data_IF_533231570179
#
_entry.id   IF_533231570179
#
_cell.length_a   1.000
_cell.length_b   1.000
_cell.length_c   1.000
_cell.angle_alpha   90.00
_cell.angle_beta   90.00
_cell.angle_gamma   90.00
#
_symmetry.space_group_name_H-M   'P 1'
#
loop_
_entity.id
_entity.type
_entity.pdbx_description
1 polymer ?
#
# COMPACT_ATOMS: atom_id res chain seq x y z
N UNK A 1 4.27 -0.58 -18.26
CA UNK A 1 2.32 0.07 -18.31
C UNK A 1 2.47 1.26 -17.95
N UNK A 2 2.87 2.34 -18.45
CA UNK A 2 2.64 3.98 -17.74
C UNK A 2 1.66 4.10 -16.18
N UNK A 3 2.42 3.75 -15.29
CA UNK A 3 2.28 4.00 -14.12
C UNK A 3 1.96 5.40 -13.29
N UNK A 4 0.80 5.99 -13.37
CA UNK A 4 1.18 7.35 -12.55
C UNK A 4 0.43 7.43 -11.21
N UNK A 5 1.22 8.10 -10.01
CA UNK A 5 0.49 8.23 -8.65
C UNK A 5 -0.05 9.65 -9.11
N UNK A 6 -1.29 9.14 -8.35
CA UNK A 6 -2.25 10.26 -8.31
C UNK A 6 -2.97 11.09 -7.03
N UNK A 7 -2.41 10.16 -5.86
CA UNK A 7 -2.22 10.67 -4.82
C UNK A 7 -0.87 9.66 -4.00
N UNK A 8 -0.28 10.92 -3.66
CA UNK A 8 0.87 9.93 -2.66
C UNK A 8 0.66 9.70 -1.36
N UNK A 9 1.60 9.23 -0.88
CA UNK A 9 1.46 8.98 0.30
C UNK A 9 1.55 10.27 1.42
N UNK A 10 0.32 10.14 2.78
CA UNK A 10 0.54 11.33 3.45
C UNK A 10 1.73 11.01 4.42
N UNK A 11 1.48 9.77 4.95
CA UNK A 11 3.07 9.81 6.39
C UNK A 11 4.25 8.60 5.55
N UNK A 12 4.95 8.68 6.20
CA UNK A 12 6.22 7.77 5.68
C UNK A 12 5.80 6.30 6.80
N UNK A 13 6.22 5.42 6.75
CA UNK A 13 5.95 4.42 6.93
C UNK A 13 7.00 4.12 8.22
N UNK A 14 8.29 4.96 8.52
CA UNK A 14 8.71 4.87 9.95
C UNK A 14 9.07 6.33 10.15
N UNK A 15 9.05 6.76 11.25
CA UNK A 15 8.57 8.09 11.73
C UNK A 15 9.97 8.00 12.64
N UNK A 16 10.32 9.55 12.11
CA UNK A 16 11.41 9.64 12.49
C UNK A 16 12.25 9.69 14.13
N UNK A 17 11.34 9.76 14.81
CA UNK A 17 12.26 9.19 16.37
C UNK A 17 12.31 7.76 16.17
N UNK A 18 11.80 6.64 15.22
CA UNK A 18 12.23 5.81 15.28
C UNK A 18 13.49 5.13 14.64
N UNK A 19 13.44 6.12 13.38
CA UNK A 19 15.19 6.26 12.64
C UNK A 19 15.93 6.40 13.26
N UNK A 20 15.93 7.74 14.09
CA UNK A 20 17.24 8.62 15.34
C UNK A 20 17.26 7.22 16.29
N UNK A 21 16.45 6.69 16.68
CA UNK A 21 16.91 5.56 17.92
C UNK A 21 17.18 4.51 17.54
N UNK A 22 17.12 4.19 15.94
CA UNK A 22 17.84 3.01 15.30
C UNK A 22 19.49 3.85 15.21
N UNK A 23 19.87 4.99 14.73
CA UNK A 23 21.06 5.28 14.34
C UNK A 23 21.82 5.87 15.53
N UNK A 24 20.88 5.94 17.10
CA UNK A 24 20.94 6.09 18.10
C UNK A 24 22.00 7.91 17.97
N UNK A 25 21.23 8.20 17.31
CA UNK A 25 21.21 9.86 17.30
C UNK A 25 20.42 10.87 18.07
N UNK A 26 20.84 11.75 18.37
CA UNK A 26 20.01 13.08 19.60
C UNK A 26 18.89 13.80 18.49
N UNK A 27 17.87 13.87 18.97
CA UNK A 27 16.70 14.81 18.28
C UNK A 27 17.49 16.45 17.62
N UNK A 28 17.09 17.14 16.20
CA UNK A 28 17.36 18.11 15.91
C UNK A 28 19.12 18.35 15.84
N UNK A 29 19.42 17.04 15.91
CA UNK A 29 20.58 16.83 14.73
C UNK A 29 20.73 17.80 13.37
N UNK A 30 20.60 16.46 12.74
CA UNK A 30 19.94 16.26 10.95
C UNK A 30 18.74 15.41 10.90
N UNK A 31 17.46 16.01 11.32
CA UNK A 31 16.50 15.35 11.70
C UNK A 31 15.98 15.63 10.21
N UNK A 32 16.36 16.65 9.12
CA UNK A 32 16.10 16.95 7.80
C UNK A 32 16.65 16.02 6.95
N UNK A 33 18.21 15.57 6.97
CA UNK A 33 18.63 14.33 6.55
C UNK A 33 18.16 13.53 6.31
N UNK A 34 17.96 12.76 8.01
CA UNK A 34 17.24 11.32 8.37
C UNK A 34 15.94 11.50 7.73
N UNK A 35 15.02 12.28 7.65
CA UNK A 35 13.64 12.21 7.06
C UNK A 35 13.46 11.85 5.47
N UNK A 36 15.04 12.75 4.91
CA UNK A 36 15.01 12.15 3.00
C UNK A 36 15.74 10.84 2.75
N UNK A 37 16.52 10.44 4.10
CA UNK A 37 16.77 9.16 3.69
C UNK A 37 15.84 7.97 4.08
N UNK A 38 14.69 7.88 5.01
CA UNK A 38 13.88 7.46 5.25
C UNK A 38 12.88 7.34 3.91
N UNK A 39 12.55 8.64 2.94
CA UNK A 39 11.52 8.25 2.06
C UNK A 39 12.50 8.06 1.08
N UNK A 40 14.05 8.57 0.84
CA UNK A 40 14.82 7.40 -0.13
C UNK A 40 15.12 5.54 -0.05
N UNK A 41 15.30 5.44 1.13
CA UNK A 41 14.99 3.95 1.76
C UNK A 41 14.13 3.05 1.53
N UNK A 42 12.28 4.31 1.62
CA UNK A 42 11.42 3.80 1.22
C UNK A 42 10.75 2.93 -0.12
N UNK A 43 11.43 4.35 -0.64
CA UNK A 43 11.58 4.29 -2.69
C UNK A 43 11.95 3.18 -2.82
N UNK A 44 12.78 2.84 -2.47
CA UNK A 44 14.18 1.86 -2.66
C UNK A 44 13.56 0.23 -2.39
N UNK A 45 13.18 0.25 -1.70
CA UNK A 45 12.29 -0.84 -1.18
C UNK A 45 11.11 -1.36 -2.08
N UNK A 46 9.94 -0.01 -1.94
CA UNK A 46 9.28 -0.04 -2.85
C UNK A 46 9.66 -0.64 -4.75
N UNK A 47 10.53 0.07 -5.57
CA UNK A 47 11.00 -0.08 -6.38
C UNK A 47 11.44 -1.31 -6.83
N UNK A 48 12.17 -2.23 -5.68
CA UNK A 48 13.06 -3.59 -5.57
C UNK A 48 11.73 -4.74 -5.39
N UNK A 49 10.24 -4.40 -4.49
CA UNK A 49 9.53 -5.10 -4.37
C UNK A 49 8.31 -5.06 -5.45
N UNK A 50 8.11 -3.96 -5.74
CA UNK A 50 7.14 -3.26 -6.62
C UNK A 50 5.85 -3.09 -5.54
N UNK A 51 6.21 -3.36 -4.80
CA UNK A 51 5.29 -3.54 -3.71
C UNK A 51 5.08 -1.99 -2.99
N UNK A 52 3.55 -1.81 -2.30
CA UNK A 52 3.47 0.17 -2.07
C UNK A 52 3.25 -0.31 -0.54
N UNK A 53 4.06 0.35 0.48
CA UNK A 53 3.78 0.21 1.53
C UNK A 53 2.65 1.07 2.82
N UNK A 54 2.68 2.81 2.24
CA UNK A 54 2.19 3.44 3.03
C UNK A 54 1.13 3.34 1.28
N UNK A 55 -0.92 3.84 2.05
CA UNK A 55 -1.32 3.84 1.06
C UNK A 55 -1.03 5.11 -0.02
N UNK A 56 -1.50 4.84 -1.27
CA UNK A 56 -1.10 5.73 -2.67
C UNK A 56 -2.55 5.11 -3.43
N UNK A 57 -2.89 6.27 -4.14
CA UNK A 57 -3.71 6.19 -5.22
C UNK A 57 -2.96 6.36 -6.79
N UNK A 58 -3.05 5.62 -7.20
CA UNK A 58 -2.29 5.06 -8.91
C UNK A 58 -3.45 5.06 -9.61
N UNK A 59 -3.00 5.59 -11.30
CA UNK A 59 -3.49 5.39 -12.49
C UNK A 59 -2.84 4.73 -12.61
N UNK A 60 -3.11 3.94 -13.54
CA UNK A 60 -2.53 2.35 -14.69
C UNK A 60 -3.03 2.85 -15.94
N UNK A 61 -2.39 3.23 -16.84
CA UNK A 61 -2.88 3.73 -18.12
C UNK A 61 -2.60 2.94 -19.00
N UNK A 62 -3.28 2.32 -19.94
CA UNK A 62 -3.44 1.04 -21.18
C UNK A 62 -3.73 1.67 -22.21
N UNK A 63 -3.27 1.45 -23.37
CA UNK A 63 -3.40 1.72 -25.05
C UNK A 63 -4.83 0.62 -25.09
N UNK A 64 -4.95 -0.39 -24.42
CA UNK A 64 -6.01 -0.83 -24.88
C UNK A 64 -6.61 -2.05 -24.09
N UNK A 65 -7.95 -2.23 -24.10
CA UNK A 65 -8.51 -3.81 -23.22
C UNK A 65 -7.18 -4.87 -23.75
N UNK A 66 -7.14 -5.59 -22.65
CA UNK A 66 -6.25 -7.11 -22.90
C UNK A 66 -7.11 -7.86 -23.74
N UNK A 67 -6.94 -8.25 -24.95
CA UNK A 67 -7.89 -9.19 -25.95
C UNK A 67 -8.21 -10.17 -25.42
N UNK A 68 -9.38 -10.50 -26.11
CA UNK A 68 -10.06 -12.37 -25.67
C UNK A 68 -8.70 -13.47 -25.81
N UNK A 69 -8.42 -14.26 -24.34
CA UNK A 69 -7.78 -15.24 -24.99
C UNK A 69 -9.09 -16.45 -25.28
N UNK A 70 -7.90 -17.12 -26.17
CA UNK A 70 -8.33 -18.67 -26.89
C UNK A 70 -9.16 -19.72 -26.05
N UNK A 71 -8.46 -19.51 -24.53
CA UNK A 71 -8.54 -20.28 -23.61
C UNK A 71 -8.82 -19.35 -22.28
N UNK A 72 -10.34 -20.43 -21.67
CA UNK A 72 -10.81 -19.36 -20.66
C UNK A 72 -9.62 -20.17 -19.22
N UNK A 73 -10.12 -19.33 -18.17
CA UNK A 73 -10.09 -20.04 -16.49
C UNK A 73 -9.51 -21.92 -16.81
N UNK A 74 -8.29 -22.73 -16.93
CA UNK A 74 -8.09 -23.46 -17.18
C UNK A 74 -8.64 -24.54 -15.58
N UNK A 75 -9.50 -25.71 -15.75
CA UNK A 75 -9.46 -26.96 -14.19
C UNK A 75 -8.39 -26.83 -14.05
N UNK A 76 -8.91 -27.12 -12.11
CA UNK A 76 -6.92 -27.61 -11.84
C UNK A 76 -5.78 -26.96 -11.62
N UNK A 77 -5.58 -25.23 -11.86
CA UNK A 77 -4.72 -24.76 -11.55
C UNK A 77 -5.00 -23.96 -10.72
N UNK A 78 -3.86 -23.70 -9.66
CA UNK A 78 -4.02 -22.73 -8.38
C UNK A 78 -3.72 -21.82 -8.90
N UNK A 79 -2.62 -20.89 -9.77
CA UNK A 79 -2.92 -19.45 -10.13
C UNK A 79 -2.74 -19.69 -11.03
N UNK A 80 -3.46 -18.67 -12.34
CA UNK A 80 -3.18 -18.33 -13.79
C UNK A 80 -3.39 -17.07 -14.16
N UNK A 81 -2.94 -16.59 -15.16
CA UNK A 81 -2.62 -15.20 -15.52
C UNK A 81 -3.90 -15.05 -17.25
N UNK A 82 -5.06 -15.09 -16.74
CA UNK A 82 -5.77 -15.37 -17.94
C UNK A 82 -5.46 -13.93 -19.14
N UNK A 83 -5.39 -14.32 -20.48
CA UNK A 83 -4.77 -13.09 -21.61
C UNK A 83 -5.91 -12.10 -21.35
N UNK A 84 -7.12 -12.04 -21.04
CA UNK A 84 -8.11 -11.08 -20.97
C UNK A 84 -7.86 -10.28 -19.88
N UNK A 85 -7.12 -10.72 -19.11
CA UNK A 85 -6.82 -10.16 -17.41
C UNK A 85 -5.56 -8.79 -17.33
N UNK A 86 -6.29 -7.42 -16.85
CA UNK A 86 -5.56 -6.80 -16.90
C UNK A 86 -4.83 -6.93 -15.14
N UNK A 87 -3.12 -6.44 -14.98
CA UNK A 87 -2.46 -7.17 -14.31
C UNK A 87 -2.25 -5.97 -13.88
N UNK A 88 -2.45 -5.34 -12.34
CA UNK A 88 -2.17 -4.41 -11.59
C UNK A 88 -0.49 -4.81 -11.15
N UNK A 89 0.66 -3.14 -11.53
CA UNK A 89 1.62 -3.25 -10.98
C UNK A 89 2.36 -2.89 -10.26
N UNK A 90 1.03 -2.47 -9.06
CA UNK A 90 1.56 -2.21 -7.54
C UNK A 90 0.54 -2.84 -6.48
N UNK A 91 1.48 -3.24 -5.54
CA UNK A 91 0.70 -4.39 -4.11
C UNK A 91 0.73 -3.98 -3.21
N UNK A 92 0.09 -4.75 -2.07
CA UNK A 92 -1.20 -5.04 -2.46
C UNK A 92 -2.39 -3.86 -2.66
N UNK A 93 -3.13 -4.62 -3.34
CA UNK A 93 -4.30 -3.65 -4.10
C UNK A 93 -5.38 -3.93 -3.13
N UNK A 94 -5.87 -2.73 -2.40
CA UNK A 94 -6.66 -2.53 -1.37
C UNK A 94 -7.88 -2.20 -1.94
N UNK A 95 -7.92 -1.54 -2.74
CA UNK A 95 -9.61 -1.26 -4.14
C UNK A 95 -8.99 -0.65 -5.08
N UNK A 96 -10.12 -1.18 -6.45
CA UNK A 96 -9.61 -0.72 -7.88
C UNK A 96 -11.45 0.19 -7.49
N UNK A 97 -10.84 1.73 -7.47
CA UNK A 97 -11.73 2.40 -8.06
C UNK A 97 -12.61 2.81 -8.97
N UNK A 98 -11.71 2.64 -9.75
CA UNK A 98 -12.53 2.80 -11.76
C UNK A 98 -11.79 2.05 -12.41
N UNK A 99 -12.70 1.77 -13.25
CA UNK A 99 -12.34 1.13 -15.06
C UNK A 99 -12.65 2.59 -15.52
N UNK A 100 -12.01 3.45 -16.41
CA UNK A 100 -12.41 4.30 -17.41
C UNK A 100 -11.53 3.71 -19.08
N UNK A 101 -12.50 4.09 -19.70
CA UNK A 101 -11.62 4.12 -21.19
C UNK A 101 -12.16 5.11 -22.07
N UNK A 102 -11.90 5.26 -22.79
CA UNK A 102 -12.70 6.01 -24.62
C UNK A 102 -13.22 5.48 -25.38
N UNK A 103 -14.55 5.70 -25.13
CA UNK A 103 -15.42 5.25 -26.25
C UNK A 103 -15.52 5.45 -27.68
N UNK A 104 -15.97 4.80 -29.24
CA UNK A 104 -15.45 5.02 -29.96
C UNK A 104 -16.05 6.67 -30.66
N UNK A 105 -16.68 7.47 -30.14
CA UNK A 105 -17.18 8.55 -29.90
C UNK A 105 -16.84 9.15 -29.54
N UNK A 106 -15.07 9.42 -29.01
CA UNK A 106 -14.39 9.84 -28.46
C UNK A 106 -14.62 10.19 -26.72
N UNK A 107 -15.85 9.91 -26.30
CA UNK A 107 -15.97 10.03 -25.14
C UNK A 107 -15.57 9.24 -24.09
N UNK A 108 -15.47 10.01 -22.75
CA UNK A 108 -15.04 8.96 -21.59
C UNK A 108 -16.08 7.84 -21.09
N UNK A 109 -15.98 7.09 -20.78
CA UNK A 109 -17.14 5.89 -20.33
C UNK A 109 -15.98 4.79 -18.81
N UNK A 110 -17.03 4.99 -18.15
CA UNK A 110 -16.73 4.01 -17.30
C UNK A 110 -17.30 3.11 -17.40
N UNK A 111 -16.32 1.89 -17.06
CA UNK A 111 -17.01 0.24 -17.42
C UNK A 111 -17.74 -0.33 -15.52
N UNK A 112 -18.86 -0.52 -16.39
CA UNK A 112 -19.62 -1.04 -14.75
C UNK A 112 -19.24 -1.65 -14.05
N UNK A 113 -18.75 -2.10 -12.36
CA UNK A 113 -18.69 -2.48 -11.84
C UNK A 113 -19.04 -4.22 -12.13
N UNK A 114 -20.14 -4.10 -12.17
CA UNK A 114 -20.94 -5.23 -12.38
C UNK A 114 -20.31 -6.33 -13.29
N UNK A 115 -19.70 -5.60 -14.20
CA UNK A 115 -19.62 -6.28 -15.64
C UNK A 115 -17.90 -7.36 -15.74
N UNK A 116 -17.04 -6.38 -14.43
CA UNK A 116 -15.99 -7.44 -13.87
C UNK A 116 -15.74 -7.75 -12.67
N UNK A 117 -14.62 -8.84 -12.52
CA UNK A 117 -14.46 -9.00 -11.18
C UNK A 117 -12.71 -8.81 -10.81
N UNK A 118 -12.37 -8.55 -9.96
CA UNK A 118 -11.19 -8.56 -9.11
C UNK A 118 -10.85 -9.66 -8.14
N UNK A 119 -9.70 -9.97 -8.56
CA UNK A 119 -8.77 -10.81 -7.21
C UNK A 119 -8.01 -10.47 -6.72
N UNK A 120 -8.61 -9.13 -5.67
CA UNK A 120 -7.64 -9.09 -4.80
C UNK A 120 -6.98 -9.56 -3.81
N UNK A 121 -7.04 -11.39 -3.77
CA UNK A 121 -6.02 -12.04 -3.40
C UNK A 121 -4.53 -12.67 -4.43
N UNK A 122 -4.73 -12.48 -5.48
CA UNK A 122 -3.23 -12.28 -6.05
C UNK A 122 -2.31 -11.34 -6.31
N UNK A 123 -1.25 -11.73 -6.13
CA UNK A 123 -0.38 -10.49 -6.38
C UNK A 123 0.50 -10.93 -7.49
N UNK A 124 0.38 -10.63 -8.70
CA UNK A 124 -0.22 -9.47 -9.20
C UNK A 124 -1.99 -9.29 -8.68
N UNK A 125 -2.41 -8.20 -8.52
CA UNK A 125 -3.66 -8.17 -8.97
C UNK A 125 -4.20 -8.32 -10.24
N UNK A 126 -5.33 -9.11 -10.59
CA UNK A 126 -5.94 -9.35 -12.15
C UNK A 126 -7.20 -9.14 -11.59
N UNK A 127 -7.75 -8.14 -12.71
CA UNK A 127 -9.20 -7.94 -13.05
C UNK A 127 -9.52 -8.68 -14.47
N UNK A 128 -10.44 -8.93 -14.17
CA UNK A 128 -11.11 -9.74 -15.26
C UNK A 128 -12.62 -9.27 -16.20
N UNK A 129 -13.06 -9.43 -17.03
CA UNK A 129 -15.17 -9.21 -17.07
C UNK A 129 -15.12 -10.99 -16.57
N UNK A 130 -16.68 -10.68 -16.02
CA UNK A 130 -17.36 -11.94 -15.21
C UNK A 130 -17.26 -12.81 -16.35
N UNK A 131 -17.95 -13.92 -16.62
CA UNK A 131 -18.45 -14.82 -16.99
C UNK A 131 -19.88 -14.63 -18.46
N UNK A 132 -19.47 -14.44 -19.23
CA UNK A 132 -20.29 -14.08 -20.65
C UNK A 132 -20.04 -12.59 -20.72
N UNK A 133 -19.26 -11.98 -20.08
CA UNK A 133 -18.69 -10.79 -20.31
C UNK A 133 -17.95 -10.58 -21.58
N UNK A 134 -17.52 -9.43 -21.97
CA UNK A 134 -16.08 -9.16 -22.91
C UNK A 134 -16.12 -7.87 -22.20
N UNK A 135 -14.90 -6.98 -22.56
CA UNK A 135 -13.73 -5.93 -22.31
C UNK A 135 -14.64 -4.77 -23.22
N UNK A 136 -15.12 -3.97 -23.11
CA UNK A 136 -15.94 -3.00 -24.11
C UNK A 136 -14.55 -2.65 -25.05
N UNK A 137 -15.21 -2.19 -26.03
CA UNK A 137 -14.08 -1.74 -26.97
C UNK A 137 -13.78 -0.07 -27.06
N UNK A 138 -12.51 0.01 -27.07
CA UNK A 138 -12.13 1.36 -26.57
C UNK A 138 -11.76 1.75 -28.03
N UNK A 139 -11.83 3.29 -27.70
CA UNK A 139 -11.06 4.03 -29.38
C UNK A 139 -9.76 3.40 -29.50
N UNK A 140 -9.14 3.37 -30.96
CA UNK A 140 -8.14 2.21 -31.29
C UNK A 140 -7.14 3.43 -31.19
N UNK A 141 -6.50 3.83 -29.90
CA UNK A 141 -5.55 5.16 -29.85
C UNK A 141 -4.17 4.95 -28.58
N UNK A 142 -3.63 5.17 -28.31
CA UNK A 142 -2.60 5.17 -27.53
C UNK A 142 -3.11 5.83 -25.85
N UNK A 143 -3.20 5.31 -24.63
CA UNK A 143 -3.43 5.52 -23.66
C UNK A 143 -5.23 5.62 -23.42
N UNK A 144 -6.00 4.97 -24.09
CA UNK A 144 -7.10 4.79 -24.31
C UNK A 144 -8.04 4.16 -22.79
N UNK A 145 -7.40 3.35 -21.64
CA UNK A 145 -7.90 2.97 -20.85
C UNK A 145 -7.13 3.22 -19.96
N UNK A 146 -7.77 3.52 -18.61
CA UNK A 146 -7.33 3.79 -17.23
C UNK A 146 -7.51 2.92 -15.79
N UNK A 147 -7.02 2.75 -15.05
CA UNK A 147 -7.19 1.82 -14.21
C UNK A 147 -7.12 3.05 -13.01
N UNK A 148 -7.79 3.14 -12.30
CA UNK A 148 -7.63 3.76 -10.92
C UNK A 148 -7.86 2.89 -9.40
N UNK A 149 -6.50 2.82 -8.74
CA UNK A 149 -7.05 1.84 -8.00
C UNK A 149 -6.09 2.54 -6.44
N UNK A 150 -6.14 2.15 -5.18
CA UNK A 150 -5.79 1.93 -4.31
C UNK A 150 -4.83 0.89 -3.88
N UNK A 151 -3.65 0.80 -3.86
CA UNK A 151 -2.63 0.02 -2.98
C UNK A 151 -1.45 0.56 -1.98
N UNK A 152 -1.35 -0.49 -0.86
CA UNK A 152 -0.60 -0.10 -0.07
C UNK A 152 -0.91 -1.37 1.40
N UNK A 153 -0.07 -1.48 2.44
CA UNK A 153 -0.16 -2.17 3.45
C UNK A 153 -0.70 -2.24 4.45
N UNK A 154 -0.48 -0.24 4.54
CA UNK A 154 -1.48 0.42 5.60
C UNK A 154 -1.52 1.38 5.21
N UNK A 155 -2.24 2.29 5.61
CA UNK A 155 -2.63 3.66 5.82
C UNK A 155 -2.91 4.86 6.89
N UNK A 156 -2.00 5.78 6.86
CA UNK A 156 -1.96 6.54 8.02
C UNK A 156 -3.61 7.12 8.37
N UNK A 157 -3.67 7.08 9.97
CA UNK A 157 -5.22 7.51 10.67
C UNK A 157 -5.08 9.08 11.36
N UNK A 158 -5.97 9.31 11.24
CA UNK A 158 -6.16 10.69 12.22
C UNK A 158 -7.55 10.20 13.03
N UNK A 159 -7.40 10.55 14.53
CA UNK A 159 -7.55 10.13 15.79
C UNK A 159 -8.72 11.48 15.99
N UNK A 160 -9.75 11.63 16.08
CA UNK A 160 -10.42 12.58 17.03
C UNK A 160 -11.21 12.08 18.06
N UNK A 161 -10.17 11.89 19.54
CA UNK A 161 -10.34 11.26 20.93
C UNK A 161 -11.92 12.55 21.82
N UNK A 162 -12.27 13.64 20.75
CA UNK A 162 -13.93 14.17 21.28
C UNK A 162 -14.80 12.97 20.93
N UNK A 163 -14.64 12.77 19.55
CA UNK A 163 -16.04 12.00 19.00
C UNK A 163 -15.88 10.59 18.73
N UNK A 164 -14.42 9.63 19.58
CA UNK A 164 -14.26 8.70 19.41
C UNK A 164 -14.41 8.54 18.06
N UNK A 165 -13.80 8.81 16.71
CA UNK A 165 -13.55 8.81 15.79
C UNK A 165 -12.30 8.52 15.12
N UNK A 166 -12.18 7.67 14.35
CA UNK A 166 -10.78 7.27 13.58
C UNK A 166 -10.72 7.80 11.83
N UNK A 167 -10.58 8.55 11.31
CA UNK A 167 -10.42 9.35 9.81
C UNK A 167 -9.30 8.25 9.13
N UNK A 168 -9.26 7.41 8.14
CA UNK A 168 -8.62 6.82 7.57
C UNK A 168 -8.99 7.98 5.86
N UNK A 169 -7.85 8.42 5.36
CA UNK A 169 -7.56 9.29 3.89
C UNK A 169 -7.87 8.56 2.82
N UNK A 170 -6.49 7.38 2.17
CA UNK A 170 -6.97 7.14 1.39
C UNK A 170 -6.25 5.51 1.59
N UNK A 171 -7.89 4.74 1.80
CA UNK A 171 -8.03 3.51 1.66
C UNK A 171 -9.22 2.76 1.33
N UNK A 172 -9.20 1.40 1.40
CA UNK A 172 -10.63 0.69 0.98
C UNK A 172 -11.76 1.30 2.12
N UNK A 173 -13.08 1.19 1.94
CA UNK A 173 -14.28 1.40 2.70
C UNK A 173 -14.52 0.02 3.25
N UNK A 174 -14.67 0.20 4.59
CA UNK A 174 -14.60 -0.61 5.77
C UNK A 174 -16.27 -0.50 6.01
N UNK A 175 -16.84 -2.07 5.95
CA UNK A 175 -18.11 -1.85 6.55
C UNK A 175 -17.52 -2.31 8.11
N UNK A 176 -19.33 -2.22 8.76
CA UNK A 176 -19.08 -2.64 10.03
C UNK A 176 -19.37 -4.18 10.23
N UNK A 177 -18.71 -4.14 11.34
CA UNK A 177 -18.30 -5.31 11.44
C UNK A 177 -16.66 -5.95 10.84
N UNK A 178 -16.66 -5.36 10.07
CA UNK A 178 -14.97 -5.16 9.85
C UNK A 178 -13.29 -5.54 10.57
N UNK A 179 -12.71 -6.23 11.14
CA UNK A 179 -11.60 -6.21 11.60
C UNK A 179 -10.51 -5.71 11.23
N UNK A 180 -10.02 -4.82 11.71
CA UNK A 180 -8.77 -3.78 12.10
C UNK A 180 -7.64 -4.06 13.01
N UNK A 181 -6.76 -4.00 12.12
CA UNK A 181 -5.08 -4.10 13.40
C UNK A 181 -4.69 -2.42 13.09
N UNK A 182 -4.73 -1.86 14.03
CA UNK A 182 -3.58 -0.96 14.06
C UNK A 182 -2.07 -0.89 14.35
N UNK A 183 -1.28 0.02 14.03
CA UNK A 183 0.19 -0.13 14.10
C UNK A 183 0.22 1.57 14.58
N UNK A 184 1.68 1.49 15.00
CA UNK A 184 2.42 2.86 15.42
C UNK A 184 3.89 2.85 15.27
N UNK A 185 4.61 4.25 14.47
CA UNK A 185 5.88 3.96 14.25
C UNK A 185 6.33 5.09 15.38
N UNK A 186 7.19 5.60 15.93
CA UNK A 186 8.12 6.51 16.47
C UNK A 186 6.81 6.85 17.68
N UNK A 187 6.13 6.39 18.05
CA UNK A 187 5.37 7.04 19.76
C UNK A 187 4.62 6.11 20.13
N UNK A 188 3.34 6.44 20.05
CA UNK A 188 2.41 5.43 21.37
C UNK A 188 0.82 5.24 19.79
N UNK A 189 0.02 4.04 20.42
CA UNK A 189 -1.64 4.23 19.84
C UNK A 189 -1.99 5.10 20.99
N UNK A 190 -3.13 5.50 20.15
CA UNK A 190 -4.12 6.21 20.36
C UNK A 190 -4.66 5.55 21.88
N UNK A 191 -4.83 5.43 23.32
CA UNK A 191 -5.34 4.89 24.43
C UNK A 191 -7.16 4.96 23.93
N UNK A 192 -7.65 3.76 24.55
CA UNK A 192 -6.62 2.50 25.17
C UNK A 192 -6.17 1.63 23.80
N UNK A 193 -6.44 1.87 23.04
CA UNK A 193 -5.86 0.65 21.50
C UNK A 193 -4.50 0.11 21.86
N UNK A 194 -4.13 -0.83 21.45
CA UNK A 194 -3.21 -1.47 21.98
C UNK A 194 -2.54 -2.51 20.49
N UNK A 195 -1.34 -2.44 20.29
CA UNK A 195 -0.51 -3.09 19.28
C UNK A 195 -1.02 -4.59 19.23
N UNK A 196 -0.79 -5.31 18.19
CA UNK A 196 -1.33 -7.10 18.10
C UNK A 196 -2.55 -7.42 18.14
N UNK A 197 -3.10 -6.19 18.59
CA UNK A 197 -4.93 -6.61 18.80
C UNK A 197 -5.45 -6.20 17.92
N UNK A 198 -6.64 -7.53 17.97
CA UNK A 198 -7.63 -7.04 16.34
C UNK A 198 -9.18 -6.17 17.08
N UNK A 199 -9.21 -5.23 16.12
CA UNK A 199 -10.65 -4.52 16.79
C UNK A 199 -11.45 -4.28 15.43
N UNK A 200 -12.64 -4.29 15.83
CA UNK A 200 -14.08 -4.43 14.79
C UNK A 200 -14.68 -2.82 14.90
N UNK A 201 -14.72 -2.60 13.37
CA UNK A 201 -16.01 -1.54 12.87
C UNK A 201 -16.79 -1.42 13.45
N UNK A 202 -17.41 -0.63 14.38
CA UNK A 202 -18.68 -0.54 15.05
C UNK A 202 -19.91 0.32 13.91
N UNK A 203 -19.52 1.66 13.76
CA UNK A 203 -20.03 2.99 12.96
C UNK A 203 -19.30 3.67 12.31
N UNK A 204 -19.77 4.13 11.36
CA UNK A 204 -19.40 4.49 10.45
C UNK A 204 -20.39 6.32 10.05
N UNK A 205 -19.81 6.96 10.70
CA UNK A 205 -20.83 8.40 10.87
C UNK A 205 -20.94 8.71 9.49
N UNK A 206 -19.31 9.36 8.86
CA UNK A 206 -18.90 9.98 7.40
C UNK A 206 -18.14 8.85 6.34
N UNK A 207 -18.47 9.20 5.12
CA UNK A 207 -17.50 7.97 4.70
C UNK A 207 -16.17 8.18 5.18
N UNK A 208 -15.27 7.30 5.30
CA UNK A 208 -13.87 7.31 5.50
C UNK A 208 -13.66 7.48 7.17
N UNK A 209 -14.37 7.41 7.84
CA UNK A 209 -14.62 7.90 9.41
C UNK A 209 -15.18 6.68 9.99
N UNK A 210 -14.48 6.13 11.31
CA UNK A 210 -14.84 5.22 12.02
C UNK A 210 -15.20 4.86 13.14
N UNK A 211 -16.09 4.39 14.00
CA UNK A 211 -15.47 3.74 15.34
C UNK A 211 -15.49 2.36 15.41
N UNK A 212 -14.23 2.19 16.39
CA UNK A 212 -13.83 1.30 16.76
C UNK A 212 -14.63 0.60 18.03
N UNK A 213 -14.58 -1.07 17.94
CA UNK A 213 -14.98 -1.88 19.13
C UNK A 213 -14.05 -2.88 19.49
N UNK A 214 -13.44 -3.40 20.78
CA UNK A 214 -13.01 -4.32 21.55
C UNK A 214 -13.14 -6.07 20.47
N UNK A 215 -14.94 -5.93 20.60
CA UNK A 215 -15.13 -6.97 20.13
C UNK A 215 -16.32 -6.73 19.15
N UNK A 216 -16.59 -7.42 18.35
CA UNK A 216 -17.34 -7.92 17.14
C UNK A 216 -19.16 -7.18 18.07
N UNK A 217 -19.48 -5.92 17.16
CA UNK A 217 -20.98 -5.62 17.53
C UNK A 217 -20.96 -5.05 18.90
N UNK A 218 -20.16 -4.86 19.81
CA UNK A 218 -19.83 -4.03 20.70
C UNK A 218 -19.88 -2.68 20.93
N UNK A 219 -19.41 -2.27 22.33
CA UNK A 219 -19.92 -0.38 22.31
C UNK A 219 -18.71 -0.34 21.43
N UNK A 220 -18.81 1.32 21.03
CA UNK A 220 -17.42 1.97 21.01
C UNK A 220 -16.67 2.45 21.91
N UNK A 221 -15.20 1.68 21.46
CA UNK A 221 -14.04 2.53 22.50
C UNK A 221 -14.04 4.02 22.62
N UNK A 222 -13.91 4.58 23.80
CA UNK A 222 -13.99 5.60 24.36
C UNK A 222 -12.43 5.68 23.92
N UNK A 223 -12.13 6.97 23.61
CA UNK A 223 -10.43 7.39 22.91
C UNK A 223 -10.36 8.39 23.86
N UNK A 224 -9.49 7.91 24.83
CA UNK A 224 -8.59 8.97 25.75
C UNK A 224 -7.89 9.75 24.97
N UNK A 225 -7.03 9.62 24.35
CA UNK A 225 -5.63 10.64 23.91
C UNK A 225 -5.73 10.03 22.46
N UNK A 226 -5.08 10.79 21.28
CA UNK A 226 -4.96 10.56 19.98
C UNK A 226 -3.87 9.77 19.35
N UNK A 227 -2.99 9.49 20.57
CA UNK A 227 -1.51 8.94 20.58
C UNK A 227 -0.62 9.86 20.10
N UNK A 228 0.84 9.37 19.85
CA UNK A 228 2.37 10.07 18.94
C UNK A 228 2.71 9.58 17.67
N UNK A 229 3.11 10.17 17.14
CA UNK A 229 4.06 9.45 16.20
C UNK A 229 2.58 9.16 15.09
N UNK A 230 2.98 8.16 14.31
CA UNK A 230 2.41 7.87 12.96
C UNK A 230 1.41 6.44 13.49
N UNK A 231 0.69 6.71 13.38
CA UNK A 231 -0.83 5.77 13.40
C UNK A 231 -0.83 5.16 12.26
N UNK A 232 -1.29 3.66 11.88
CA UNK A 232 -1.72 3.37 10.79
C UNK A 232 -3.07 2.10 10.92
N UNK A 233 -3.54 2.40 10.21
CA UNK A 233 -4.28 1.23 10.21
C UNK A 233 -3.77 -0.14 9.01
N UNK A 234 -3.61 -1.61 9.50
CA UNK A 234 -2.99 -2.27 8.78
C UNK A 234 -1.83 -2.28 9.16
N UNK A 235 -1.06 -3.26 8.59
CA UNK A 235 0.61 -3.87 9.09
C UNK A 235 1.16 -3.66 7.96
N UNK A 236 2.55 -3.09 8.24
CA UNK A 236 3.44 -3.12 7.27
C UNK A 236 4.51 -4.01 7.77
N UNK A 237 4.86 -5.24 6.46
CA UNK A 237 5.42 -6.15 7.18
C UNK A 237 7.04 -5.90 8.02
N UNK A 238 7.19 -6.03 9.17
CA UNK A 238 8.32 -5.93 10.01
C UNK A 238 9.89 -6.59 9.05
N UNK A 239 10.14 -6.98 8.41
CA UNK A 239 10.92 -7.08 7.37
C UNK A 239 11.58 -6.20 6.69
N UNK A 240 10.11 -5.56 5.72
CA UNK A 240 10.80 -4.58 4.87
C UNK A 240 10.71 -3.05 6.39
N UNK A 241 10.30 -3.36 7.48
CA UNK A 241 10.80 -2.46 7.98
C UNK A 241 12.35 -2.04 8.56
N UNK A 242 12.75 -3.42 8.76
CA UNK A 242 13.96 -4.01 9.39
C UNK A 242 15.21 -3.45 8.32
N UNK A 243 14.71 -3.86 7.00
CA UNK A 243 15.38 -3.79 5.77
C UNK A 243 15.51 -2.44 5.20
N UNK A 244 14.36 -1.29 5.55
CA UNK A 244 14.39 0.00 5.92
C UNK A 244 15.57 0.71 6.45
N UNK A 245 15.34 0.05 7.75
CA UNK A 245 16.46 1.01 9.39
C UNK A 245 17.95 0.65 8.88
N UNK A 246 18.18 -0.93 8.30
CA UNK A 246 19.79 -1.12 7.57
C UNK A 246 20.26 -0.15 6.85
N UNK A 247 19.15 0.09 5.62
CA UNK A 247 19.60 1.07 4.63
C UNK A 247 19.89 2.41 5.53
N UNK A 248 18.70 2.81 6.22
CA UNK A 248 19.08 4.34 6.65
C UNK A 248 20.19 4.34 7.45
N UNK A 249 20.67 2.95 8.14
CA UNK A 249 21.84 3.35 8.66
C UNK A 249 23.25 3.28 7.82
N UNK A 250 23.33 2.56 7.02
CA UNK A 250 24.13 2.54 5.77
C UNK A 250 24.30 3.88 5.00
N UNK A 251 23.49 4.53 4.69
CA UNK A 251 23.19 5.89 4.18
C UNK A 251 23.59 6.90 4.70
N UNK A 252 23.49 7.09 6.64
CA UNK A 252 24.16 7.92 7.34
C UNK A 252 25.26 7.73 7.17
N UNK A 253 26.16 6.83 7.42
CA UNK A 253 27.58 5.96 7.56
C UNK A 253 28.20 6.58 6.34
N UNK A 254 27.33 6.43 5.71
CA UNK A 254 28.07 6.23 4.03
C UNK A 254 27.66 7.18 2.87
N UNK A 255 28.10 8.59 2.85
CA UNK A 255 27.20 9.51 2.13
C UNK A 255 28.28 9.65 0.87
N UNK A 256 28.79 8.88 0.37
CA UNK A 256 29.44 8.94 -0.92
C UNK A 256 29.22 7.36 -1.69
N UNK A 257 28.74 7.69 -3.02
CA UNK A 257 28.50 6.22 -4.15
C UNK A 257 29.45 4.89 -3.86
N UNK A 258 31.03 5.48 -3.42
CA UNK A 258 32.01 4.68 -3.30
C UNK A 258 32.88 4.77 -2.45
N UNK A 259 32.98 3.41 -1.25
CA UNK A 259 34.24 4.29 -0.56
C UNK A 259 35.48 3.29 -1.29
N UNK A 260 36.77 3.73 -1.12
CA UNK A 260 37.25 3.44 -1.80
C UNK A 260 38.24 2.84 0.12
N UNK A 261 38.49 1.70 0.44
CA UNK A 261 38.69 1.09 2.15
C UNK A 261 40.14 0.92 1.51
N UNK A 262 40.84 2.05 2.36
CA UNK A 262 42.12 1.84 2.40
C UNK A 262 42.82 0.19 3.13
N UNK A 263 42.08 0.07 3.73
CA UNK A 263 42.32 -1.39 4.81
C UNK A 263 40.79 -2.45 5.79
N UNK A 264 40.26 -2.82 4.80
CA UNK A 264 39.24 -2.91 5.60
C UNK A 264 39.07 -4.40 4.43
N UNK A 265 38.10 -5.63 4.72
CA UNK A 265 37.21 -6.50 3.87
C UNK A 265 35.72 -5.89 3.98
N UNK A 266 35.08 -6.13 2.76
CA UNK A 266 33.52 -5.54 2.32
C UNK A 266 33.28 -6.90 2.36
N UNK A 267 32.37 -7.55 3.27
CA UNK A 267 31.56 -8.28 3.49
C UNK A 267 29.98 -8.27 3.46
N UNK A 268 29.12 -8.72 1.96
CA UNK A 268 28.18 -8.33 1.75
C UNK A 268 27.38 -9.23 2.92
N UNK A 269 26.42 -9.04 3.68
CA UNK A 269 25.31 -9.46 4.53
C UNK A 269 24.29 -10.00 3.39
N UNK A 270 24.36 -11.12 2.67
CA UNK A 270 23.32 -11.82 1.80
C UNK A 270 22.01 -12.12 2.93
N UNK A 271 21.96 -11.93 3.83
CA UNK A 271 20.80 -12.00 4.90
C UNK A 271 19.86 -10.38 4.69
N UNK A 272 21.04 -9.59 4.50
CA UNK A 272 19.84 -8.23 4.25
C UNK A 272 18.84 -8.15 3.14
N UNK A 273 19.79 -8.82 1.61
CA UNK A 273 18.88 -8.69 0.75
C UNK A 273 17.85 -9.81 0.55
N UNK A 274 17.87 -10.53 1.50
CA UNK A 274 16.32 -12.16 1.44
C UNK A 274 15.61 -11.07 2.34
N UNK A 275 15.80 -10.14 3.23
CA UNK A 275 14.32 -9.85 3.90
C UNK A 275 13.46 -9.36 2.60
N UNK A 276 14.08 -9.26 1.46
CA UNK A 276 12.59 -8.43 0.71
C UNK A 276 11.89 -9.77 -0.28
N UNK A 277 13.43 -11.15 -0.45
CA UNK A 277 12.90 -12.09 -1.31
C UNK A 277 11.65 -12.54 -1.38
N UNK A 278 10.78 -12.62 -0.28
CA UNK A 278 9.23 -13.36 0.22
C UNK A 278 8.66 -12.54 -0.50
N UNK A 279 8.86 -10.96 -0.83
CA UNK A 279 8.16 -9.57 -1.52
C UNK A 279 8.05 -9.41 -2.90
N UNK A 280 9.45 -10.19 -3.62
CA UNK A 280 9.53 -10.07 -4.88
C UNK A 280 8.13 -10.83 -5.26
N UNK A 281 8.17 -10.06 -6.25
CA UNK A 281 7.07 -10.75 -7.54
C UNK A 281 7.44 -11.52 -8.32
N UNK A 282 7.10 -12.86 -8.27
CA UNK A 282 7.87 -14.22 -9.29
C UNK A 282 6.61 -13.87 -10.62
N UNK A 283 7.36 -12.89 -11.40
CA UNK A 283 7.41 -13.15 -12.71
C UNK A 283 8.69 -12.55 -13.99
#
# INVERSE_FOLDING_TARGET
>A
MPLQVVTPPTAEPLHLNEALLHIKQDAGIDDAHITATVMAARKSAENRTWRQLVACRYKQVLDSFPGVGLFGVQWGKTFQTPRNAILLERVPVQVVESIKYTAMDGTTQIVDPTTYTVDYSSEPCRITPVFGQIWPIPLPQIGAVWVTFIAGFAAPITVDATADTVAIGTWKTLAIGDVVRLTNSGGALPAPLQLATDYYVVAAPSPGVYQLSATAGGAAIDITTAGTGNNFIGEIPADILEWIKLRIGSLDVFREEVVVMGRGKIEALSFVDGLLDSYGTWW
#
